data_IF_433803067508
#
_entry.id   IF_433803067508
#
_cell.length_a   1.000
_cell.length_b   1.000
_cell.length_c   1.000
_cell.angle_alpha   90.00
_cell.angle_beta   90.00
_cell.angle_gamma   90.00
#
_symmetry.space_group_name_H-M   'P 1'
#
loop_
_entity.id
_entity.type
_entity.pdbx_description
1 polymer ?
#
# COMPACT_ATOMS: atom_id res chain seq x y z
N UNK A 1 15.61 -8.31 2.45
CA UNK A 1 15.28 -8.87 1.68
C UNK A 1 16.88 -8.67 0.28
N UNK A 2 17.25 -9.30 -0.37
CA UNK A 2 18.25 -9.04 -1.72
C UNK A 2 17.80 -8.37 -2.43
N UNK A 3 18.26 -7.19 -3.60
CA UNK A 3 17.55 -6.43 -4.60
C UNK A 3 17.26 -7.00 -5.19
N UNK A 4 17.84 -8.19 -5.67
CA UNK A 4 17.54 -8.89 -7.35
C UNK A 4 15.93 -9.62 -6.96
N UNK A 5 15.50 -10.06 -5.66
CA UNK A 5 14.31 -10.20 -5.13
C UNK A 5 13.09 -9.39 -4.88
N UNK A 6 13.72 -8.45 -4.98
CA UNK A 6 12.56 -7.31 -4.96
C UNK A 6 11.44 -7.11 -5.97
N UNK A 7 11.97 -6.46 -7.18
CA UNK A 7 11.04 -6.49 -8.00
C UNK A 7 10.53 -7.46 -8.43
N UNK A 8 10.74 -8.63 -8.78
CA UNK A 8 9.87 -9.91 -9.11
C UNK A 8 8.69 -10.28 -8.42
N UNK A 9 9.24 -9.69 -7.08
CA UNK A 9 8.34 -10.64 -5.72
C UNK A 9 6.82 -9.33 -5.97
N UNK A 10 7.63 -8.09 -6.00
CA UNK A 10 6.64 -6.95 -6.26
C UNK A 10 5.86 -7.17 -7.63
N UNK A 11 5.97 -7.41 -8.39
CA UNK A 11 5.88 -7.89 -9.77
C UNK A 11 4.66 -8.72 -9.41
N UNK A 12 4.65 -9.99 -8.77
CA UNK A 12 3.77 -11.29 -8.23
C UNK A 12 3.00 -10.70 -7.24
N UNK A 13 3.21 -9.78 -6.56
CA UNK A 13 2.20 -9.11 -5.43
C UNK A 13 1.16 -8.67 -5.62
N UNK A 14 1.73 -7.64 -7.03
CA UNK A 14 0.67 -7.07 -7.56
C UNK A 14 -0.43 -8.29 -8.70
N UNK A 15 0.34 -8.79 -9.45
CA UNK A 15 -0.30 -9.80 -10.58
C UNK A 15 -1.63 -10.27 -9.85
N UNK A 16 -1.41 -11.23 -8.77
CA UNK A 16 -1.44 -11.89 -8.32
C UNK A 16 -3.05 -11.64 -7.76
N UNK A 17 -4.01 -10.43 -7.29
CA UNK A 17 -5.14 -10.12 -6.99
C UNK A 17 -5.45 -9.36 -8.02
N UNK A 18 -4.85 -8.73 -8.94
CA UNK A 18 -5.18 -7.60 -9.73
C UNK A 18 -6.19 -8.49 -11.34
N UNK A 19 -5.26 -9.40 -12.17
CA UNK A 19 -5.54 -10.18 -13.24
C UNK A 19 -6.84 -10.90 -12.39
N UNK A 20 -6.75 -11.25 -11.56
CA UNK A 20 -8.60 -12.21 -11.51
C UNK A 20 -9.30 -11.02 -11.18
N UNK A 21 -9.14 -9.87 -10.49
CA UNK A 21 -10.20 -9.02 -10.83
C UNK A 21 -10.03 -8.41 -12.00
N UNK A 22 -9.42 -8.34 -12.83
CA UNK A 22 -9.95 -7.91 -14.26
C UNK A 22 -10.69 -8.70 -14.58
N UNK A 23 -10.78 -9.74 -14.68
CA UNK A 23 -11.69 -11.05 -15.12
C UNK A 23 -12.93 -11.31 -14.63
N UNK A 24 -13.06 -10.66 -13.63
CA UNK A 24 -14.53 -10.63 -12.99
C UNK A 24 -14.12 -12.29 -12.15
N UNK A 25 -13.15 -13.21 -11.76
CA UNK A 25 -13.08 -13.83 -10.93
C UNK A 25 -12.90 -13.79 -9.44
N UNK A 26 -14.08 -13.16 -8.80
CA UNK A 26 -14.06 -13.54 -7.28
C UNK A 26 -13.27 -14.60 -6.53
N UNK A 27 -13.40 -15.99 -6.78
CA UNK A 27 -12.74 -16.82 -6.32
C UNK A 27 -11.28 -16.68 -6.74
N UNK A 28 -10.88 -16.02 -7.66
CA UNK A 28 -9.08 -16.17 -8.47
C UNK A 28 -8.63 -14.96 -7.71
N UNK A 29 -9.80 -13.75 -7.42
CA UNK A 29 -9.53 -12.67 -6.91
C UNK A 29 -9.14 -13.28 -5.44
N UNK A 30 -9.69 -13.54 -4.84
CA UNK A 30 -9.51 -13.90 -3.10
C UNK A 30 -7.97 -15.27 -3.13
N UNK A 31 -8.39 -15.98 -3.94
CA UNK A 31 -7.28 -17.08 -3.42
C UNK A 31 -5.85 -16.24 -4.17
N UNK A 32 -5.95 -14.96 -5.14
CA UNK A 32 -4.05 -14.21 -5.33
C UNK A 32 -4.20 -13.75 -4.07
N UNK A 33 -5.39 -12.73 -3.78
CA UNK A 33 -5.03 -12.23 -2.31
C UNK A 33 -4.62 -12.40 -1.40
N UNK A 34 -5.13 -13.82 -0.92
CA UNK A 34 -4.76 -14.60 0.36
C UNK A 34 -2.96 -15.39 0.13
N UNK A 35 -2.83 -15.29 -1.27
CA UNK A 35 -1.11 -15.52 -1.77
C UNK A 35 -0.14 -14.15 -1.32
N UNK A 36 -0.81 -13.09 -1.79
CA UNK A 36 -0.57 -12.15 -1.48
C UNK A 36 -0.31 -11.98 0.19
N UNK A 37 -1.36 -11.62 0.70
CA UNK A 37 -1.52 -11.61 2.27
C UNK A 37 -0.73 -12.43 2.82
N UNK A 38 0.08 -13.49 2.54
CA UNK A 38 0.87 -14.82 3.39
C UNK A 38 2.26 -14.32 2.95
N UNK A 39 2.36 -13.76 1.38
CA UNK A 39 3.88 -13.14 1.80
C UNK A 39 3.69 -11.73 2.51
N UNK A 40 3.08 -10.97 2.13
CA UNK A 40 2.93 -9.80 2.97
C UNK A 40 3.32 -9.99 4.82
N UNK A 41 3.18 -10.83 5.25
CA UNK A 41 2.88 -11.57 6.60
C UNK A 41 4.31 -12.35 6.67
N UNK A 42 4.92 -12.89 6.00
CA UNK A 42 6.32 -14.05 5.85
C UNK A 42 7.38 -12.33 5.97
N UNK A 43 7.17 -11.22 4.93
CA UNK A 43 8.03 -10.29 4.95
C UNK A 43 8.45 -9.73 6.90
N UNK A 44 6.51 -9.65 7.30
CA UNK A 44 6.59 -8.61 8.54
C UNK A 44 6.96 -10.13 9.48
N UNK A 45 7.14 -11.38 9.53
CA UNK A 45 7.90 -12.04 10.20
C UNK A 45 9.43 -12.28 10.15
N UNK A 46 9.98 -11.90 8.97
CA UNK A 46 11.35 -12.36 8.82
C UNK A 46 11.75 -10.85 8.97
N UNK A 47 11.49 -9.81 8.62
CA UNK A 47 11.89 -8.70 9.07
C UNK A 47 12.00 -7.54 10.19
N UNK A 48 11.04 -8.30 11.35
CA UNK A 48 10.32 -8.09 12.20
C UNK A 48 10.76 -6.75 12.27
N UNK A 49 9.59 -5.90 12.18
CA UNK A 49 10.14 -4.14 12.20
C UNK A 49 9.62 -3.51 13.25
N UNK A 50 9.29 -4.41 14.61
CA UNK A 50 8.64 -4.05 15.40
C UNK A 50 10.16 -3.89 16.58
N UNK A 51 10.93 -4.48 16.09
CA UNK A 51 12.17 -5.08 16.98
C UNK A 51 14.20 -4.26 16.59
N UNK A 52 13.24 -3.95 14.93
CA UNK A 52 14.49 -3.47 14.22
C UNK A 52 14.46 -1.87 14.28
N UNK A 53 15.55 -1.44 13.33
CA UNK A 53 15.03 0.04 13.24
C UNK A 53 14.15 0.63 12.35
N UNK A 54 14.31 1.90 12.31
CA UNK A 54 13.10 2.49 11.57
C UNK A 54 13.23 2.64 9.51
N UNK A 55 14.52 2.05 9.23
CA UNK A 55 14.39 2.29 8.09
C UNK A 55 14.35 0.41 7.76
N UNK A 56 14.44 -0.45 8.60
CA UNK A 56 13.68 -1.56 8.26
C UNK A 56 12.00 -1.64 8.36
N UNK A 57 11.51 -0.79 8.98
CA UNK A 57 10.19 -0.76 9.68
C UNK A 57 9.33 -0.42 8.42
N UNK A 58 10.30 1.05 7.82
CA UNK A 58 9.81 1.48 6.42
C UNK A 58 10.08 0.69 5.24
N UNK A 59 11.03 -0.27 5.20
CA UNK A 59 11.36 -0.97 4.08
C UNK A 59 9.89 -2.36 4.16
N UNK A 60 9.83 -2.55 5.32
CA UNK A 60 9.06 -3.26 5.64
C UNK A 60 7.46 -3.11 5.12
N UNK A 61 7.24 -1.67 5.14
CA UNK A 61 5.78 -0.78 4.65
C UNK A 61 5.56 -1.00 3.33
N UNK A 62 6.76 -0.94 2.98
CA UNK A 62 6.94 -1.23 1.19
C UNK A 62 6.06 -2.42 0.74
N UNK A 63 6.85 -3.81 1.10
CA UNK A 63 5.81 -4.95 0.87
C UNK A 63 4.39 -4.86 1.19
N UNK A 64 3.99 -4.63 2.71
CA UNK A 64 3.02 -4.44 3.02
C UNK A 64 1.67 -3.89 2.47
N UNK A 65 2.48 -2.31 2.49
CA UNK A 65 1.89 -1.20 1.33
C UNK A 65 1.55 -1.49 0.12
N UNK A 66 2.83 -2.32 -1.01
CA UNK A 66 2.43 -2.67 -2.12
C UNK A 66 1.14 -3.65 -2.35
N UNK A 67 1.11 -5.02 -1.20
CA UNK A 67 0.20 -6.04 -0.96
C UNK A 67 -1.36 -5.10 -0.62
N UNK A 68 -1.20 -3.97 0.00
CA UNK A 68 -2.96 -3.54 -0.12
C UNK A 68 -3.62 -2.56 -1.27
N UNK A 69 -2.55 -1.76 -1.55
CA UNK A 69 -2.30 -1.24 -2.77
C UNK A 69 -2.70 -2.16 -3.80
N UNK A 70 -2.54 -3.41 -4.27
CA UNK A 70 -2.94 -4.30 -5.14
C UNK A 70 -4.05 -5.09 -4.82
N UNK A 71 -4.15 -5.03 -3.63
CA UNK A 71 -6.01 -5.51 -3.12
C UNK A 71 -7.09 -4.42 -3.67
N UNK A 72 -6.18 -3.59 -3.12
CA UNK A 72 -7.25 -1.86 -3.42
C UNK A 72 -7.30 -1.66 -4.58
N UNK A 73 -6.48 -2.10 -5.54
CA UNK A 73 -6.80 -1.77 -7.20
C UNK A 73 -7.62 -3.03 -7.43
N UNK A 74 -7.52 -4.22 -7.29
CA UNK A 74 -8.66 -5.20 -7.63
C UNK A 74 -10.05 -4.67 -6.87
N UNK A 75 -9.70 -4.69 -6.06
CA UNK A 75 -11.37 -3.95 -5.63
C UNK A 75 -11.78 -3.15 -6.39
N UNK A 76 -10.70 -1.99 -6.77
CA UNK A 76 -11.27 -0.61 -7.95
C UNK A 76 -11.76 -1.47 -8.83
N UNK A 77 -10.85 -2.60 -10.12
CA UNK A 77 -11.51 -2.84 -11.16
C UNK A 77 -12.90 -3.75 -10.65
N UNK A 78 -13.28 -4.65 -10.02
CA UNK A 78 -14.39 -5.17 -9.45
C UNK A 78 -15.42 -4.81 -9.03
N UNK A 79 -15.51 -2.67 -8.81
CA UNK A 79 -16.25 -2.14 -8.22
C UNK A 79 -17.87 -2.45 -9.39
N UNK A 80 -17.78 -2.17 -9.90
CA UNK A 80 -19.16 -2.42 -11.10
C UNK A 80 -19.88 -3.67 -10.94
N UNK A 81 -19.21 -4.66 -10.11
CA UNK A 81 -20.26 -6.06 -10.19
C UNK A 81 -20.49 -6.52 -8.70
N UNK A 82 -19.17 -6.19 -7.83
CA UNK A 82 -19.60 -7.09 -6.62
C UNK A 82 -19.00 -6.29 -5.47
N UNK A 83 -19.13 -5.08 -5.13
CA UNK A 83 -18.26 -4.39 -4.77
C UNK A 83 -17.85 -4.47 -2.91
N UNK A 84 -19.16 -5.32 -2.12
CA UNK A 84 -18.70 -5.61 -1.09
C UNK A 84 -18.54 -6.19 -0.74
N UNK A 85 -18.42 -7.64 -1.30
CA UNK A 85 -17.10 -8.30 -1.19
C UNK A 85 -15.85 -8.45 -0.94
N UNK A 86 -15.56 -8.04 -1.82
CA UNK A 86 -14.49 -7.19 -3.00
C UNK A 86 -13.53 -6.13 -1.52
N UNK A 87 -14.80 -5.28 -0.94
CA UNK A 87 -14.51 -4.51 0.22
C UNK A 87 -14.03 -4.86 1.09
N UNK A 88 -14.88 -5.92 2.25
CA UNK A 88 -14.68 -6.71 3.20
C UNK A 88 -13.06 -7.44 3.16
N UNK A 89 -13.16 -7.70 1.79
CA UNK A 89 -12.08 -8.70 1.93
C UNK A 89 -10.73 -7.75 2.07
N UNK A 90 -10.49 -6.73 0.96
CA UNK A 90 -9.62 -5.99 1.10
C UNK A 90 -9.36 -5.22 2.36
N UNK A 91 -10.10 -4.74 3.24
CA UNK A 91 -10.16 -4.45 4.49
C UNK A 91 -9.22 -4.91 5.43
N UNK A 92 -10.05 -6.95 5.76
CA UNK A 92 -8.96 -7.69 6.71
C UNK A 92 -7.55 -8.01 5.88
N UNK A 93 -7.36 -8.27 4.65
CA UNK A 93 -6.00 -7.94 3.89
C UNK A 93 -5.16 -7.16 4.05
N UNK A 94 -5.53 -5.80 4.31
CA UNK A 94 -4.87 -4.69 5.14
C UNK A 94 -4.23 -4.61 6.02
N UNK A 95 -4.23 -5.54 7.53
CA UNK A 95 -3.91 -5.33 8.64
C UNK A 95 -2.89 -5.28 8.83
N UNK A 96 -2.09 -6.21 7.73
CA UNK A 96 -0.47 -6.07 7.65
C UNK A 96 0.11 -4.86 7.62
N UNK A 97 -0.11 -4.14 6.72
CA UNK A 97 -0.40 -2.90 6.46
C UNK A 97 -0.42 -1.91 7.48
N UNK A 98 -1.29 -1.73 7.83
CA UNK A 98 -1.98 -1.02 8.72
C UNK A 98 -1.23 -1.29 10.15
N UNK A 99 -1.07 -2.22 10.32
CA UNK A 99 -0.07 -2.39 11.89
C UNK A 99 1.30 -1.92 11.38
N UNK A 100 2.07 -2.09 10.06
CA UNK A 100 3.29 -1.42 9.86
C UNK A 100 2.92 -0.22 9.92
N UNK A 101 2.24 0.39 9.55
CA UNK A 101 2.39 1.81 8.88
C UNK A 101 2.37 2.38 10.37
N UNK A 102 1.54 2.17 11.47
CA UNK A 102 1.58 2.44 12.52
C UNK A 102 3.02 2.56 13.54
N UNK A 103 3.56 1.60 13.30
CA UNK A 103 4.92 0.92 13.56
C UNK A 103 5.97 2.25 12.87
N UNK A 104 5.31 2.90 11.77
CA UNK A 104 6.14 3.81 11.12
C UNK A 104 6.04 5.20 11.74
N UNK A 105 4.58 5.53 12.03
CA UNK A 105 4.05 6.81 12.29
C UNK A 105 4.46 6.88 13.45
N UNK A 106 4.69 6.04 14.37
CA UNK A 106 5.07 6.31 16.12
C UNK A 106 6.10 6.89 16.00
N UNK A 107 6.70 6.70 15.77
CA UNK A 107 8.27 7.71 16.31
C UNK A 107 8.43 8.98 15.06
N UNK A 108 7.41 8.45 13.96
CA UNK A 108 8.01 10.20 12.70
C UNK A 108 6.84 11.17 13.39
N UNK A 109 5.48 10.80 13.73
CA UNK A 109 4.55 11.72 13.76
C UNK A 109 5.16 12.85 14.95
N UNK A 110 5.76 12.67 16.24
CA UNK A 110 6.39 13.83 16.94
C UNK A 110 7.46 14.42 16.15
N UNK A 111 7.72 14.04 15.43
CA UNK A 111 9.21 14.98 14.14
C UNK A 111 8.99 15.33 13.30
N UNK A 112 7.18 15.66 12.68
CA UNK A 112 7.02 15.70 11.03
C UNK A 112 7.23 16.90 10.81
N UNK A 113 7.88 17.76 11.02
CA UNK A 113 8.60 19.21 11.09
C UNK A 113 9.45 19.60 10.70
N UNK A 114 10.27 18.10 10.24
CA UNK A 114 12.23 17.73 9.73
C UNK A 114 11.49 17.18 8.38
N UNK A 115 12.00 17.88 7.39
CA UNK A 115 11.93 17.53 6.16
C UNK A 115 12.85 16.55 5.45
N UNK A 116 13.56 16.12 6.39
CA UNK A 116 14.66 14.98 6.45
C UNK A 116 14.48 13.66 6.58
N UNK A 117 12.61 13.65 7.36
CA UNK A 117 12.36 12.33 7.46
C UNK A 117 11.70 12.00 5.93
N UNK A 118 11.37 12.75 5.33
CA UNK A 118 10.49 12.35 3.65
C UNK A 118 11.99 12.05 2.57
N UNK A 119 13.14 11.46 3.13
CA UNK A 119 13.69 11.01 2.59
C UNK A 119 14.19 9.49 2.80
N UNK A 120 13.19 9.45 4.54
CA UNK A 120 13.82 8.18 4.59
C UNK A 120 12.97 6.77 3.65
N UNK A 121 13.79 5.63 3.71
CA UNK A 121 13.30 4.66 2.71
C UNK A 121 13.41 5.29 1.40
N UNK A 122 14.31 6.05 1.13
CA UNK A 122 14.56 6.68 -0.23
C UNK A 122 13.47 7.07 -0.80
N UNK A 123 12.67 8.01 -0.22
CA UNK A 123 11.22 8.88 -0.66
C UNK A 123 10.33 8.40 -0.61
N UNK A 124 10.11 6.34 0.26
CA UNK A 124 8.96 5.79 0.30
C UNK A 124 7.72 6.34 1.45
N UNK A 125 8.67 6.93 2.22
CA UNK A 125 8.05 7.53 3.31
C UNK A 125 6.99 8.80 2.73
N UNK A 126 7.77 9.78 1.93
CA UNK A 126 6.96 10.72 1.16
C UNK A 126 5.88 10.26 0.55
N UNK A 127 5.65 9.53 -0.48
CA UNK A 127 4.68 8.73 -1.47
C UNK A 127 3.83 7.94 -0.21
N UNK A 128 4.07 6.85 0.65
CA UNK A 128 3.05 6.63 1.67
C UNK A 128 2.08 7.86 2.57
N UNK A 129 2.69 8.49 2.90
CA UNK A 129 2.28 10.13 3.69
C UNK A 129 1.16 10.30 2.60
N UNK A 130 1.68 11.16 1.23
CA UNK A 130 0.78 11.45 0.25
C UNK A 130 -0.70 10.31 -0.20
N UNK A 131 -0.19 8.91 -0.35
CA UNK A 131 -1.91 8.52 -0.26
C UNK A 131 -2.57 8.73 0.67
N UNK A 132 -2.24 8.35 2.13
CA UNK A 132 -2.86 8.35 3.27
C UNK A 132 -3.61 9.84 3.21
N UNK A 133 -3.48 11.02 3.14
CA UNK A 133 -3.84 12.02 3.04
C UNK A 133 -4.74 12.31 1.95
N UNK A 134 -4.70 11.67 0.87
CA UNK A 134 -5.43 11.32 -0.27
C UNK A 134 -6.81 10.38 -0.16
N UNK A 135 -6.27 9.64 0.83
CA UNK A 135 -7.42 8.66 1.21
C UNK A 135 -8.17 9.01 2.21
N UNK A 136 -7.89 9.73 3.20
CA UNK A 136 -8.72 10.65 4.18
C UNK A 136 -9.51 11.56 3.54
N UNK A 137 -8.65 12.33 2.80
CA UNK A 137 -9.77 13.58 1.90
C UNK A 137 -10.73 12.90 1.11
N UNK A 138 -10.30 11.91 0.67
CA UNK A 138 -11.51 11.10 -0.33
C UNK A 138 -12.67 10.62 0.11
N UNK A 139 -12.26 9.85 1.69
CA UNK A 139 -13.47 9.39 2.35
C UNK A 139 -14.04 10.15 2.97
N UNK A 140 -13.51 11.28 3.70
CA UNK A 140 -14.16 12.07 4.27
C UNK A 140 -14.95 13.34 3.63
N UNK A 141 -14.59 13.92 2.66
CA UNK A 141 -14.80 14.84 1.83
C UNK A 141 -15.61 14.83 0.43
N UNK A 142 -15.72 13.67 0.04
CA UNK A 142 -16.11 13.42 -1.25
C UNK A 142 -17.16 12.39 -1.38
N UNK A 143 -18.39 12.48 -1.82
CA UNK A 143 -19.76 11.43 -1.49
C UNK A 143 -19.78 10.94 -3.07
N UNK A 144 -19.31 11.34 -4.28
CA UNK A 144 -19.44 11.48 -5.30
C UNK A 144 -18.37 10.43 -5.70
N UNK A 145 -18.45 9.20 -6.36
CA UNK A 145 -17.74 8.11 -7.16
C UNK A 145 -16.79 8.67 -7.76
N UNK A 146 -17.23 9.80 -9.25
CA UNK A 146 -16.52 10.25 -10.51
C UNK A 146 -15.65 11.22 -10.03
N UNK A 147 -15.50 11.69 -8.90
CA UNK A 147 -14.79 13.05 -8.31
C UNK A 147 -14.11 12.21 -7.12
N UNK A 148 -14.25 11.04 -6.90
CA UNK A 148 -13.20 10.18 -5.85
C UNK A 148 -12.34 9.56 -6.67
N UNK A 149 -12.81 9.30 -7.87
CA UNK A 149 -11.61 8.71 -9.06
C UNK A 149 -10.81 9.55 -8.88
N UNK A 150 -11.11 10.69 -9.85
CA UNK A 150 -10.33 12.23 -10.32
C UNK A 150 -9.48 12.19 -9.12
N UNK A 151 -10.01 11.84 -7.70
CA UNK A 151 -9.12 12.00 -6.47
C UNK A 151 -7.90 11.63 -6.79
N UNK A 152 -8.21 10.49 -6.07
CA UNK A 152 -7.33 8.97 -5.99
C UNK A 152 -5.97 9.11 -6.93
N UNK A 153 -6.44 9.11 -8.46
CA UNK A 153 -6.14 8.96 -9.30
C UNK A 153 -4.97 10.40 -8.97
N UNK A 154 -5.43 11.92 -8.58
CA UNK A 154 -4.43 12.52 -8.63
C UNK A 154 -3.82 12.47 -7.42
N UNK A 155 -3.74 12.02 -6.38
CA UNK A 155 -3.18 11.59 -5.27
C UNK A 155 -2.20 10.50 -5.33
N UNK A 156 -2.30 9.52 -6.44
CA UNK A 156 -1.43 8.69 -6.78
C UNK A 156 -0.30 9.17 -7.67
N UNK A 157 -0.53 9.86 -8.08
CA UNK A 157 0.18 11.00 -9.63
C UNK A 157 1.26 11.68 -8.13
N UNK A 158 0.49 12.17 -7.58
CA UNK A 158 1.42 13.29 -6.70
C UNK A 158 2.32 12.17 -5.52
N UNK A 159 1.53 11.21 -4.61
CA UNK A 159 2.58 10.15 -4.02
C UNK A 159 3.62 9.63 -5.14
N UNK A 160 3.25 9.58 -6.49
CA UNK A 160 5.11 9.18 -7.72
C UNK A 160 5.78 10.27 -7.16
N UNK A 161 5.25 11.68 -7.75
CA UNK A 161 6.24 12.49 -7.64
C UNK A 161 6.88 12.87 -6.72
N UNK A 162 6.17 12.88 -5.01
CA UNK A 162 6.95 12.71 -3.62
C UNK A 162 7.89 11.64 -3.89
N UNK A 163 7.48 10.34 -4.20
CA UNK A 163 8.73 9.37 -4.43
C UNK A 163 10.15 10.17 -4.90
N UNK A 164 9.68 10.19 -6.22
CA UNK A 164 10.50 10.78 -7.07
C UNK A 164 11.33 12.43 -6.81
N UNK A 165 11.07 12.59 -6.07
CA UNK A 165 11.43 13.78 -5.45
C UNK A 165 12.64 14.13 -4.09
N UNK A 166 11.93 12.82 -3.10
CA UNK A 166 12.64 12.70 -2.07
C UNK A 166 13.59 11.55 -2.55
N UNK A 167 13.78 10.41 -3.91
CA UNK A 167 14.50 10.08 -3.74
C UNK A 167 16.06 11.00 -3.48
N UNK A 168 17.34 9.83 -3.03
CA UNK A 168 18.21 10.13 -2.87
C UNK A 168 18.89 9.35 -4.23
N UNK A 169 19.45 10.64 -5.41
CA UNK A 169 20.23 10.05 -6.66
C UNK A 169 21.85 9.35 -6.08
#
# INVERSE_FOLDING_TARGET
>A
MKPSYTLPLSILMIILPVVPALVDSFPGFLGGAIIDFVLALYVLYSEKPWANDLKTAISTLYFTGLSSIADGFGLFLALPYHPVKFAIITLILSIPFIFNLILVLRPILPTIIKRDILYVGNGFFAFSIVLIIGAIIGRVFITNFYVLLSLYSGFLILAVLALLYFRKG
#
